data_IF_403862190164
#
_entry.id   IF_403862190164
#
_cell.length_a   1.000
_cell.length_b   1.000
_cell.length_c   1.000
_cell.angle_alpha   90.00
_cell.angle_beta   90.00
_cell.angle_gamma   90.00
#
_symmetry.space_group_name_H-M   'P 1'
#
loop_
_entity.id
_entity.type
_entity.pdbx_description
1 polymer ?
#
# COMPACT_ATOMS: atom_id res chain seq x y z
N UNK A 1 -7.21 -9.21 -26.41
CA UNK A 1 -6.61 -9.20 -27.25
C UNK A 1 -4.93 -9.60 -26.68
N UNK A 2 -4.61 -10.20 -27.50
CA UNK A 2 -3.49 -10.98 -27.61
C UNK A 2 -1.86 -9.84 -26.80
N UNK A 3 -2.10 -8.42 -27.45
CA UNK A 3 -1.13 -7.80 -27.10
C UNK A 3 -1.02 -7.30 -26.01
N UNK A 4 -2.11 -7.65 -24.81
CA UNK A 4 -2.49 -7.20 -23.31
C UNK A 4 -1.91 -7.61 -22.86
N UNK A 5 -0.99 -8.82 -23.15
CA UNK A 5 -0.56 -9.90 -22.03
C UNK A 5 1.05 -9.60 -22.58
N UNK A 6 1.62 -8.69 -23.25
CA UNK A 6 2.82 -8.34 -23.40
C UNK A 6 3.67 -7.90 -22.25
N UNK A 7 4.52 -8.40 -21.92
CA UNK A 7 5.40 -8.09 -20.74
C UNK A 7 6.95 -8.28 -21.19
N UNK A 8 7.49 -7.01 -21.56
CA UNK A 8 8.70 -7.16 -21.88
C UNK A 8 10.31 -7.33 -20.81
N UNK A 9 9.66 -6.62 -20.11
CA UNK A 9 10.94 -7.13 -18.60
C UNK A 9 10.15 -7.72 -17.67
N UNK A 10 10.02 -8.85 -17.17
CA UNK A 10 9.44 -9.16 -15.96
C UNK A 10 10.06 -9.34 -14.50
N UNK A 11 11.34 -9.22 -14.91
CA UNK A 11 12.44 -8.94 -13.83
C UNK A 11 12.18 -7.29 -12.68
N UNK A 12 11.82 -6.40 -14.37
CA UNK A 12 11.78 -4.79 -13.75
C UNK A 12 10.21 -4.96 -13.23
N UNK A 13 9.20 -5.62 -13.69
CA UNK A 13 8.04 -5.38 -13.59
C UNK A 13 7.76 -6.28 -11.88
N UNK A 14 8.63 -7.77 -11.37
CA UNK A 14 8.64 -8.13 -10.51
C UNK A 14 9.16 -6.73 -8.99
N UNK A 15 10.21 -6.36 -9.71
CA UNK A 15 10.78 -5.36 -8.83
C UNK A 15 9.32 -3.99 -8.04
N UNK A 16 8.97 -3.27 -9.02
CA UNK A 16 7.51 -2.61 -9.13
C UNK A 16 6.83 -3.27 -8.20
N UNK A 17 6.69 -4.70 -8.48
CA UNK A 17 5.45 -5.07 -7.28
C UNK A 17 6.18 -5.44 -6.14
N UNK A 18 7.07 -5.67 -5.70
CA UNK A 18 7.95 -5.65 -4.35
C UNK A 18 8.21 -4.33 -3.90
N UNK A 19 8.11 -2.84 -4.98
CA UNK A 19 8.10 -1.67 -4.30
C UNK A 19 6.61 -1.20 -4.02
N UNK A 20 5.62 -1.78 -4.56
CA UNK A 20 4.47 -1.67 -3.98
C UNK A 20 4.17 -2.27 -3.15
N UNK A 21 4.26 -3.08 -2.00
CA UNK A 21 4.26 -3.70 -1.28
C UNK A 21 5.13 -2.71 -0.16
N UNK A 22 6.52 -2.33 -0.17
CA UNK A 22 7.32 -2.06 0.15
C UNK A 22 6.92 -0.53 0.56
N UNK A 23 6.14 0.56 0.06
CA UNK A 23 5.14 1.55 -0.19
C UNK A 23 4.38 1.28 0.92
N UNK A 24 3.54 -0.12 0.57
CA UNK A 24 2.18 0.09 1.48
C UNK A 24 2.63 -0.39 2.83
N UNK A 25 3.68 -1.00 3.18
CA UNK A 25 4.27 -1.15 4.64
C UNK A 25 4.94 0.46 5.50
N UNK A 26 5.32 0.99 4.66
CA UNK A 26 5.90 2.71 4.87
C UNK A 26 5.07 3.35 5.13
N UNK A 27 4.24 3.71 4.29
CA UNK A 27 2.65 4.08 5.14
C UNK A 27 2.44 3.97 5.79
N UNK A 28 1.92 2.29 6.31
CA UNK A 28 1.40 2.16 7.21
C UNK A 28 1.91 2.64 8.52
N UNK A 29 3.29 2.57 8.40
CA UNK A 29 4.38 2.48 9.62
C UNK A 29 4.29 3.97 10.05
N UNK A 30 4.15 4.80 9.09
CA UNK A 30 4.52 6.07 9.02
C UNK A 30 3.29 7.04 9.96
N UNK A 31 2.28 6.52 9.36
CA UNK A 31 0.83 7.12 9.91
C UNK A 31 0.39 6.20 11.24
N UNK A 32 0.82 4.93 11.50
CA UNK A 32 0.63 4.31 12.63
C UNK A 32 1.71 5.07 13.84
N UNK A 33 2.59 5.85 13.62
CA UNK A 33 3.26 6.67 14.54
C UNK A 33 2.99 7.66 14.49
N UNK A 34 2.37 8.65 13.17
CA UNK A 34 1.74 9.67 13.94
C UNK A 34 0.51 9.42 14.49
N UNK A 35 -0.70 8.78 14.41
CA UNK A 35 -1.30 8.54 15.38
C UNK A 35 -1.10 8.20 16.78
N UNK A 36 0.21 7.58 16.67
CA UNK A 36 0.96 7.40 18.40
C UNK A 36 1.10 9.00 19.09
N UNK A 37 1.84 9.97 17.84
CA UNK A 37 2.16 11.16 18.00
C UNK A 37 0.86 11.83 18.46
N UNK A 38 -0.11 11.57 17.96
CA UNK A 38 -1.19 12.12 17.92
C UNK A 38 -1.78 12.42 19.05
N UNK A 39 -2.11 10.97 19.55
CA UNK A 39 -2.77 10.40 20.96
C UNK A 39 -1.94 11.00 21.95
N UNK A 40 -0.99 10.94 21.90
CA UNK A 40 0.05 11.47 22.91
C UNK A 40 0.22 12.93 22.90
N UNK A 41 -0.45 13.85 22.21
CA UNK A 41 -0.16 15.03 22.00
C UNK A 41 -1.77 15.65 23.29
N UNK A 42 -2.75 14.07 22.70
CA UNK A 42 -4.02 14.55 23.20
C UNK A 42 -4.07 14.58 24.91
N UNK A 43 -2.82 14.17 25.68
CA UNK A 43 -2.25 14.14 26.86
C UNK A 43 -2.17 15.30 27.74
N UNK A 44 -1.47 16.76 26.46
CA UNK A 44 -0.82 17.84 26.81
C UNK A 44 -1.95 19.18 26.10
N UNK A 45 -2.56 18.66 25.51
CA UNK A 45 -3.60 19.62 24.91
C UNK A 45 -5.00 18.95 24.54
N UNK A 46 -5.94 18.83 25.65
CA UNK A 46 -6.85 18.24 25.64
C UNK A 46 -8.43 19.66 25.62
N UNK A 47 -8.42 20.86 24.67
CA UNK A 47 -9.60 21.88 24.19
C UNK A 47 -10.44 20.83 23.03
N UNK A 48 -11.41 21.22 23.38
CA UNK A 48 -12.35 20.55 22.05
C UNK A 48 -11.86 20.50 20.86
N UNK A 49 -11.29 21.64 20.50
CA UNK A 49 -10.67 21.70 19.23
C UNK A 49 -9.83 20.49 18.87
N UNK A 50 -8.92 19.84 19.88
CA UNK A 50 -7.88 19.18 19.43
C UNK A 50 -8.88 17.92 19.81
N UNK A 51 -9.97 17.89 20.36
CA UNK A 51 -10.65 16.14 20.21
C UNK A 51 -10.73 16.04 19.04
N UNK A 52 -11.76 17.37 18.56
CA UNK A 52 -12.68 17.13 17.21
C UNK A 52 -11.25 16.30 16.19
N UNK A 53 -10.48 16.87 16.37
CA UNK A 53 -9.04 17.38 15.05
C UNK A 53 -9.14 15.49 15.15
N UNK A 54 -7.92 15.42 16.78
CA UNK A 54 -8.15 13.70 17.06
C UNK A 54 -9.03 12.75 16.43
N UNK A 55 -10.48 12.86 16.71
CA UNK A 55 -11.54 12.05 15.98
C UNK A 55 -11.48 11.97 14.70
N UNK A 56 -11.47 12.71 14.22
CA UNK A 56 -11.12 12.94 12.48
C UNK A 56 -9.93 12.07 11.95
N UNK A 57 -8.95 12.27 12.96
CA UNK A 57 -7.50 11.32 12.44
C UNK A 57 -8.19 10.32 12.60
N UNK A 58 -8.59 10.11 13.66
CA UNK A 58 -8.50 8.25 13.67
C UNK A 58 -9.83 7.69 12.91
N UNK A 59 -10.88 8.53 12.67
CA UNK A 59 -11.90 7.80 12.01
C UNK A 59 -11.88 7.63 10.62
N UNK A 60 -11.36 9.04 10.07
CA UNK A 60 -11.09 9.12 8.73
C UNK A 60 -10.07 8.98 7.96
N UNK A 61 -8.58 9.66 8.71
CA UNK A 61 -7.49 9.35 7.75
C UNK A 61 -6.87 8.16 7.57
N UNK A 62 -7.14 7.97 9.38
CA UNK A 62 -6.65 6.39 9.00
C UNK A 62 -7.72 5.29 8.58
N UNK A 63 -8.60 5.39 8.51
CA UNK A 63 -9.63 4.70 7.48
C UNK A 63 -9.08 4.58 6.03
N UNK A 64 -8.58 5.91 5.87
CA UNK A 64 -8.07 6.04 4.08
C UNK A 64 -6.99 5.55 4.02
N UNK A 65 -6.15 5.82 5.17
CA UNK A 65 -5.09 4.93 4.74
C UNK A 65 -4.76 3.52 5.23
N UNK A 66 -5.98 2.89 5.45
CA UNK A 66 -5.91 1.78 5.49
C UNK A 66 -6.21 1.19 3.80
N UNK A 67 -7.35 1.97 3.31
CA UNK A 67 -7.93 1.25 2.27
C UNK A 67 -6.82 1.42 1.65
N UNK A 68 -5.71 2.74 1.32
CA UNK A 68 -4.73 3.29 0.45
C UNK A 68 -3.39 1.71 0.76
N UNK A 69 -3.50 1.21 1.74
CA UNK A 69 -2.42 0.23 1.95
C UNK A 69 -3.29 -1.28 1.06
N UNK A 70 -4.49 -1.19 1.79
CA UNK A 70 -4.79 -2.68 1.01
C UNK A 70 -5.02 -3.05 -0.34
N UNK A 71 -5.27 -1.97 -1.45
CA UNK A 71 -5.52 -1.63 -2.69
C UNK A 71 -3.65 -1.47 -3.30
N UNK A 72 -2.62 -1.15 -2.61
CA UNK A 72 -1.65 -1.50 -2.73
C UNK A 72 -0.72 -3.00 -2.52
N UNK A 73 -1.28 -3.90 -1.61
CA UNK A 73 -1.10 -4.93 -1.44
C UNK A 73 -1.58 -5.71 -2.48
N UNK A 74 -3.01 -5.62 -3.00
CA UNK A 74 -3.83 -6.01 -4.09
C UNK A 74 -2.74 -6.16 -5.18
N UNK A 75 -2.90 -4.62 -5.58
CA UNK A 75 -2.02 -4.35 -6.46
C UNK A 75 -0.42 -5.74 -7.13
N UNK A 76 0.07 -5.07 -5.21
CA UNK A 76 1.66 -6.00 -5.36
C UNK A 76 1.34 -7.79 -6.01
N UNK A 77 0.42 -8.08 -5.37
CA UNK A 77 -0.60 -9.30 -5.52
C UNK A 77 -0.21 -9.74 -7.00
N UNK A 78 -1.52 -8.79 -7.19
CA UNK A 78 -2.33 -9.27 -8.81
C UNK A 78 -0.68 -9.27 -10.08
N UNK A 79 0.21 -8.08 -9.47
CA UNK A 79 1.43 -7.82 -10.46
C UNK A 79 2.26 -8.69 -10.31
N UNK A 80 2.63 -9.63 -8.66
CA UNK A 80 3.33 -10.63 -8.81
C UNK A 80 2.81 -11.84 -9.64
N UNK A 81 1.57 -12.30 -9.73
CA UNK A 81 0.83 -13.01 -10.44
C UNK A 81 0.86 -13.35 -11.81
N UNK A 82 0.53 -11.90 -12.68
CA UNK A 82 0.81 -11.88 -13.80
C UNK A 82 2.04 -12.17 -14.07
N UNK A 83 3.56 -11.85 -12.93
CA UNK A 83 4.82 -11.82 -13.62
C UNK A 83 5.07 -13.43 -13.92
N UNK A 84 4.35 -14.44 -12.73
CA UNK A 84 4.93 -15.78 -12.65
C UNK A 84 4.14 -16.39 -13.94
N UNK A 85 2.67 -16.08 -14.57
CA UNK A 85 1.84 -16.24 -15.90
C UNK A 85 3.24 -16.08 -17.20
N UNK A 86 3.59 -14.88 -17.15
CA UNK A 86 4.52 -14.51 -18.07
C UNK A 86 5.58 -15.03 -18.39
N UNK A 87 6.13 -15.75 -16.89
CA UNK A 87 7.86 -16.59 -17.13
C UNK A 87 6.70 -18.16 -17.28
N UNK A 88 6.51 -18.51 -16.95
CA UNK A 88 5.49 -19.75 -17.15
C UNK A 88 5.42 -19.76 -18.91
N UNK A 89 4.99 -18.81 -19.21
CA UNK A 89 4.61 -18.55 -20.46
C UNK A 89 5.88 -18.92 -22.10
N UNK A 90 6.88 -18.03 -21.14
CA UNK A 90 7.97 -17.84 -21.91
C UNK A 90 8.96 -19.39 -21.45
N UNK A 91 8.92 -19.95 -20.53
CA UNK A 91 9.60 -21.44 -20.31
C UNK A 91 8.83 -22.53 -21.31
N UNK A 92 7.31 -22.59 -21.61
CA UNK A 92 6.70 -23.27 -22.13
C UNK A 92 7.15 -23.12 -23.52
N UNK A 93 7.70 -22.21 -24.16
CA UNK A 93 7.87 -21.84 -25.85
C UNK A 93 8.98 -22.14 -26.62
N UNK A 94 9.31 -23.62 -26.14
CA UNK A 94 9.45 -24.58 -26.54
C UNK A 94 8.84 -25.61 -27.55
#
# INVERSE_FOLDING_TARGET
MATDSSMKNISGVETYAGNLKKVSQQVDWIFKQLKKQTDSVGQNWSDSQFNEFREQFNQSIMKQIDGICLTLDRLSKYTKKQCEFHRMAQNHKL
#
